data_IF_867500447232
#
_entry.id   IF_867500447232
#
_cell.length_a   1.000
_cell.length_b   1.000
_cell.length_c   1.000
_cell.angle_alpha   90.00
_cell.angle_beta   90.00
_cell.angle_gamma   90.00
#
_symmetry.space_group_name_H-M   'P 1'
#
loop_
_entity.id
_entity.type
_entity.pdbx_description
1 polymer ?
#
# COMPACT_ATOMS: atom_id res chain seq x y z
N UNK A 1 4.19 30.04 3.02
CA UNK A 1 3.01 29.78 3.62
C UNK A 1 2.02 29.69 2.19
N UNK A 2 1.84 28.37 1.44
CA UNK A 2 0.81 28.25 0.49
C UNK A 2 -0.38 27.94 0.22
N UNK A 3 -1.46 28.31 0.15
CA UNK A 3 -2.80 27.47 0.76
C UNK A 3 -3.12 26.61 -0.91
N UNK A 4 -3.07 25.47 -0.73
CA UNK A 4 -3.48 24.67 -1.69
C UNK A 4 -4.90 24.05 -1.26
N UNK A 5 -5.77 24.49 -1.91
CA UNK A 5 -6.97 24.48 -2.30
C UNK A 5 -7.62 22.55 -2.46
N UNK A 6 -7.92 22.21 -1.78
CA UNK A 6 -8.86 21.07 -2.02
C UNK A 6 -9.62 20.94 -3.09
N UNK A 7 -9.23 20.70 -4.35
CA UNK A 7 -10.63 19.75 -5.10
C UNK A 7 -11.35 18.26 -4.46
N UNK A 8 -12.57 18.85 -4.61
CA UNK A 8 -13.61 17.94 -4.13
C UNK A 8 -13.45 16.93 -5.29
N UNK A 9 -13.78 15.64 -5.48
CA UNK A 9 -13.78 14.74 -6.02
C UNK A 9 -15.10 13.86 -5.21
N UNK A 10 -15.94 14.07 -6.55
CA UNK A 10 -17.53 13.16 -6.21
C UNK A 10 -16.83 11.91 -6.43
N UNK A 11 -17.58 11.27 -5.64
CA UNK A 11 -17.36 9.79 -5.80
C UNK A 11 -18.52 9.34 -6.07
N UNK A 12 -18.21 8.70 -7.43
CA UNK A 12 -19.52 7.95 -7.82
C UNK A 12 -19.06 6.79 -8.57
N UNK A 13 -19.03 5.69 -7.69
CA UNK A 13 -19.40 4.43 -8.60
C UNK A 13 -20.11 3.84 -7.14
N UNK A 14 -21.60 3.90 -7.31
CA UNK A 14 -22.09 3.28 -6.54
C UNK A 14 -22.56 1.91 -7.68
N UNK A 15 -22.67 0.88 -8.10
CA UNK A 15 -23.69 0.02 -9.23
C UNK A 15 -24.79 -0.34 -8.27
N UNK A 16 -25.50 0.82 -8.65
CA UNK A 16 -27.16 0.48 -8.30
C UNK A 16 -27.61 -0.40 -8.95
N UNK A 17 -28.25 -1.72 -8.58
CA UNK A 17 -29.29 -2.56 -9.00
C UNK A 17 -30.45 -2.34 -9.51
N UNK A 18 -30.56 -2.18 -10.68
CA UNK A 18 -32.18 -1.72 -11.61
C UNK A 18 -33.30 -1.92 -11.37
N UNK A 19 -34.06 -1.19 -10.88
CA UNK A 19 -35.15 -0.69 -10.65
C UNK A 19 -36.13 -1.27 -12.24
N UNK A 20 -37.20 -1.97 -12.07
CA UNK A 20 -38.22 -2.16 -13.43
C UNK A 20 -39.51 -1.22 -13.06
N UNK A 21 -39.63 -0.07 -13.82
CA UNK A 21 -40.69 0.77 -13.44
C UNK A 21 -41.95 0.56 -14.18
N UNK A 22 -42.89 -0.73 -13.22
CA UNK A 22 -44.44 -1.05 -14.24
C UNK A 22 -45.06 0.32 -13.85
N UNK A 23 -45.90 0.85 -14.63
CA UNK A 23 -46.42 2.29 -14.72
C UNK A 23 -47.92 1.18 -14.97
N UNK A 24 -48.86 1.69 -13.86
CA UNK A 24 -50.22 1.35 -14.01
C UNK A 24 -50.73 2.47 -13.06
N UNK A 25 -51.34 3.37 -13.70
CA UNK A 25 -52.47 4.47 -13.22
C UNK A 25 -53.72 3.72 -12.86
N UNK A 26 -54.43 3.52 -12.00
CA UNK A 26 -55.18 3.16 -11.85
C UNK A 26 -56.33 4.11 -10.81
N UNK A 27 -57.39 5.12 -11.00
CA UNK A 27 -58.41 6.26 -10.10
C UNK A 27 -59.11 4.85 -9.58
N UNK A 28 -59.25 4.89 -8.00
CA UNK A 28 -60.38 4.48 -7.70
C UNK A 28 -60.25 4.62 -5.94
N UNK A 29 -61.22 5.93 -5.51
CA UNK A 29 -62.10 5.62 -4.12
C UNK A 29 -60.98 5.40 -2.84
N UNK A 30 -61.23 5.49 -1.51
CA UNK A 30 -60.91 5.48 -0.33
C UNK A 30 -61.40 3.89 0.30
N UNK A 31 -61.05 2.53 -0.07
CA UNK A 31 -61.34 1.57 0.66
C UNK A 31 -60.05 1.22 1.65
N UNK A 32 -60.65 0.97 2.61
CA UNK A 32 -59.74 0.57 3.88
C UNK A 32 -59.35 -0.63 3.25
N UNK A 33 -57.62 -0.36 2.45
CA UNK A 33 -57.35 -1.25 1.99
C UNK A 33 -56.43 -2.32 3.09
N UNK A 34 -57.32 -3.42 3.55
CA UNK A 34 -56.53 -4.32 4.63
C UNK A 34 -55.34 -5.12 4.38
N UNK A 35 -54.44 -4.53 3.34
CA UNK A 35 -53.18 -5.70 2.89
C UNK A 35 -53.03 -5.82 4.14
N UNK A 36 -52.17 -7.43 4.55
CA UNK A 36 -50.86 -7.08 5.53
C UNK A 36 -50.21 -6.79 5.33
N UNK A 37 -49.30 -6.68 6.73
CA UNK A 37 -48.31 -5.52 6.18
C UNK A 37 -47.33 -7.12 5.34
N UNK A 38 -46.30 -5.87 4.80
CA UNK A 38 -45.22 -6.55 3.83
C UNK A 38 -43.85 -6.32 4.55
N UNK A 39 -42.97 -7.02 4.80
CA UNK A 39 -41.52 -6.80 5.24
C UNK A 39 -40.85 -6.29 3.64
N UNK A 40 -40.15 -5.19 4.31
CA UNK A 40 -39.39 -4.52 3.30
C UNK A 40 -38.00 -4.98 4.13
N UNK A 41 -37.20 -5.51 3.29
CA UNK A 41 -35.98 -5.78 3.43
C UNK A 41 -35.26 -4.85 3.80
N UNK A 42 -34.06 -4.89 4.81
CA UNK A 42 -32.93 -4.01 5.03
C UNK A 42 -31.96 -4.06 3.58
N UNK A 43 -31.40 -2.10 3.44
CA UNK A 43 -30.69 -2.27 2.70
C UNK A 43 -29.16 -2.11 2.94
N UNK A 44 -28.44 -2.49 2.15
CA UNK A 44 -26.87 -2.56 2.17
C UNK A 44 -26.01 -2.06 0.97
N UNK A 45 -25.03 -1.71 1.86
CA UNK A 45 -23.86 -1.29 1.01
C UNK A 45 -22.65 -1.95 1.16
N UNK A 46 -22.32 -2.42 0.07
CA UNK A 46 -20.98 -3.65 0.43
C UNK A 46 -19.56 -2.64 -0.16
N UNK A 47 -18.99 -2.26 0.62
CA UNK A 47 -17.32 -1.61 -0.33
C UNK A 47 -16.40 -2.23 -0.25
N UNK A 48 -15.53 -2.24 -1.18
CA UNK A 48 -13.98 -2.66 -1.67
C UNK A 48 -12.91 -1.65 -0.82
N UNK A 49 -12.17 -3.18 -0.40
CA UNK A 49 -10.90 -2.13 0.09
C UNK A 49 -9.59 -2.94 0.19
N UNK A 50 -8.50 -2.10 0.36
CA UNK A 50 -7.17 -3.10 0.19
C UNK A 50 -6.62 -2.62 1.86
N UNK A 51 -5.77 -3.72 2.16
CA UNK A 51 -5.24 -4.40 3.10
C UNK A 51 -3.93 -4.42 3.11
N UNK A 52 -2.91 -4.20 3.65
CA UNK A 52 -1.47 -4.53 3.59
C UNK A 52 -1.50 -5.94 4.61
N UNK A 53 -1.05 -6.67 4.12
CA UNK A 53 -0.70 -8.22 4.30
C UNK A 53 0.08 -7.40 5.73
N UNK A 54 1.06 -7.04 6.00
CA UNK A 54 1.69 -6.74 6.88
C UNK A 54 1.71 -6.12 8.28
N UNK A 55 1.53 -4.73 8.05
CA UNK A 55 1.14 -3.17 9.11
C UNK A 55 -0.34 -3.45 9.17
N UNK A 56 -1.24 -3.89 8.30
CA UNK A 56 -2.94 -3.95 8.43
C UNK A 56 -3.60 -2.62 8.28
N UNK A 57 -2.60 -1.74 7.47
CA UNK A 57 -3.62 -0.57 7.49
C UNK A 57 -4.58 -0.67 6.40
N UNK A 58 -5.38 0.19 6.32
CA UNK A 58 -6.81 -0.01 4.82
C UNK A 58 -6.34 0.62 3.96
N UNK A 59 -6.39 0.92 2.72
CA UNK A 59 -6.60 2.17 1.89
C UNK A 59 -7.78 1.90 1.34
N UNK A 60 -8.09 2.71 0.75
CA UNK A 60 -9.71 2.78 -0.29
C UNK A 60 -9.41 2.64 -1.86
N UNK A 61 -7.34 2.40 -2.09
CA UNK A 61 -7.62 2.23 -4.16
C UNK A 61 -6.10 1.10 -3.48
N UNK A 62 -6.18 0.12 -4.40
CA UNK A 62 -4.75 -0.57 -5.00
C UNK A 62 -3.45 0.31 -4.86
N UNK A 63 -4.08 1.31 -5.50
CA UNK A 63 -2.96 2.16 -5.52
C UNK A 63 -2.26 3.00 -4.71
N UNK A 64 -3.09 3.61 -3.79
CA UNK A 64 -2.86 3.71 -2.26
C UNK A 64 -2.11 2.77 -1.52
N UNK A 65 -2.28 1.71 -1.74
CA UNK A 65 -1.67 0.78 -1.37
C UNK A 65 -0.46 0.39 -2.03
N UNK A 66 0.12 0.76 -2.93
CA UNK A 66 1.08 0.29 -3.54
C UNK A 66 2.19 1.62 -3.55
N UNK A 67 1.44 2.68 -3.58
CA UNK A 67 2.23 4.00 -3.20
C UNK A 67 2.76 3.95 -1.54
N UNK A 68 2.14 3.24 -0.38
CA UNK A 68 2.42 2.73 0.71
C UNK A 68 3.54 1.88 0.62
N UNK A 69 3.62 1.02 -0.17
CA UNK A 69 4.91 0.21 -0.54
C UNK A 69 6.14 0.53 -1.17
N UNK A 70 6.06 1.60 -2.03
CA UNK A 70 7.16 2.55 -2.08
C UNK A 70 7.38 3.53 -1.38
N UNK A 71 6.48 4.28 -0.32
CA UNK A 71 6.80 5.19 1.05
C UNK A 71 7.97 4.08 1.59
N UNK A 72 8.05 3.15 1.78
CA UNK A 72 8.49 2.10 3.02
C UNK A 72 9.85 1.41 2.26
N UNK A 73 9.90 1.56 0.94
CA UNK A 73 11.19 0.90 -0.06
C UNK A 73 12.43 1.29 0.33
N UNK A 74 13.23 -0.31 0.75
CA UNK A 74 14.26 -0.22 1.22
C UNK A 74 15.51 0.44 0.44
N UNK A 75 15.40 0.79 -0.70
CA UNK A 75 15.98 1.73 -2.01
C UNK A 75 16.43 3.15 -0.89
N UNK A 76 15.54 3.68 -0.31
CA UNK A 76 15.64 4.98 0.94
C UNK A 76 16.38 4.49 1.83
N UNK A 77 17.71 5.32 2.35
CA UNK A 77 18.19 5.59 3.50
C UNK A 77 17.24 5.96 4.09
N UNK A 78 17.74 5.01 5.78
CA UNK A 78 16.92 4.86 7.07
C UNK A 78 15.66 4.36 7.07
N UNK A 79 15.23 3.98 5.57
CA UNK A 79 13.56 3.30 5.64
C UNK A 79 14.10 2.07 5.67
N UNK A 80 13.43 1.06 6.72
CA UNK A 80 13.33 -0.64 6.62
C UNK A 80 12.16 -0.90 7.26
N UNK A 81 10.83 -1.19 6.37
CA UNK A 81 10.22 -1.77 6.78
C UNK A 81 9.15 -2.97 5.97
N UNK A 82 9.07 -4.10 6.74
CA UNK A 82 8.48 -5.49 5.96
C UNK A 82 7.08 -5.25 4.56
N UNK A 83 6.35 -4.10 5.03
CA UNK A 83 5.72 -3.25 3.95
C UNK A 83 6.40 -3.38 2.45
N UNK A 84 7.45 -2.61 2.35
CA UNK A 84 8.10 -2.08 1.43
C UNK A 84 9.12 -3.21 1.18
N UNK A 85 9.83 -3.95 1.56
CA UNK A 85 9.66 -5.92 1.74
C UNK A 85 9.22 -6.64 0.59
N UNK A 86 8.03 -7.05 1.43
CA UNK A 86 7.57 -8.16 0.64
C UNK A 86 6.28 -7.15 -0.35
N UNK A 87 5.72 -6.37 -0.27
CA UNK A 87 5.21 -5.44 -0.89
C UNK A 87 3.52 -6.52 -1.00
N UNK A 88 2.91 -6.95 -0.02
CA UNK A 88 1.59 -8.24 -0.16
C UNK A 88 0.44 -7.17 0.89
N UNK A 89 -0.58 -7.41 -0.23
CA UNK A 89 -1.52 -6.71 0.34
C UNK A 89 -3.02 -7.60 -0.39
N UNK A 90 -3.62 -7.54 0.44
CA UNK A 90 -5.60 -8.02 0.24
C UNK A 90 -6.43 -7.33 -0.14
N UNK A 91 -7.13 -7.89 -1.27
CA UNK A 91 -8.48 -7.15 -1.69
C UNK A 91 -9.51 -8.08 -0.55
N UNK A 92 -10.26 -7.02 -0.23
CA UNK A 92 -11.32 -6.97 0.65
C UNK A 92 -12.83 -6.39 0.47
N UNK A 93 -13.17 -7.38 0.77
CA UNK A 93 -15.02 -6.82 1.22
C UNK A 93 -15.73 -6.80 2.01
N UNK A 94 -15.94 -5.14 2.56
CA UNK A 94 -17.44 -5.51 3.69
C UNK A 94 -18.76 -5.17 3.69
N UNK A 95 -19.65 -5.53 4.02
CA UNK A 95 -20.60 -5.21 3.51
C UNK A 95 -21.38 -4.44 4.66
N UNK A 96 -22.33 -3.65 4.44
CA UNK A 96 -22.57 -2.39 6.08
C UNK A 96 -24.23 -2.40 5.58
N UNK A 97 -24.71 -2.71 6.87
CA UNK A 97 -26.63 -2.55 6.70
C UNK A 97 -26.47 -0.42 7.13
N UNK A 98 -26.97 -0.13 6.10
CA UNK A 98 -27.49 1.49 6.18
C UNK A 98 -28.52 1.51 6.42
N UNK A 99 -29.69 1.03 5.85
CA UNK A 99 -31.23 0.53 6.20
C UNK A 99 -31.80 -0.78 6.84
N UNK A 100 -32.32 -0.73 7.98
CA UNK A 100 -33.17 -1.95 8.51
C UNK A 100 -34.04 -2.11 7.87
N UNK A 101 -34.01 -3.65 7.89
CA UNK A 101 -35.91 -4.22 7.30
C UNK A 101 -36.89 -3.97 8.40
N UNK A 102 -37.87 -3.44 7.70
CA UNK A 102 -39.46 -3.10 8.63
C UNK A 102 -40.37 -3.20 7.84
N UNK A 103 -41.26 -3.55 8.31
CA UNK A 103 -42.80 -4.09 7.89
C UNK A 103 -43.16 -2.66 7.22
N UNK A 104 -44.02 -2.94 5.79
CA UNK A 104 -44.52 -1.77 5.56
C UNK A 104 -45.65 -0.46 6.36
N UNK A 105 -46.10 -1.09 7.19
CA UNK A 105 -47.63 -0.28 8.25
C UNK A 105 -46.29 0.23 9.60
N UNK A 106 -45.02 0.08 9.41
CA UNK A 106 -43.96 1.04 10.59
C UNK A 106 -43.40 2.24 9.82
N UNK A 107 -43.16 2.67 10.85
CA UNK A 107 -42.49 4.25 10.24
C UNK A 107 -41.07 3.79 9.83
N UNK A 108 -40.63 4.33 8.46
CA UNK A 108 -39.25 3.84 7.74
C UNK A 108 -38.58 3.96 8.43
N UNK A 109 -36.88 3.27 8.80
CA UNK A 109 -36.18 3.14 9.41
C UNK A 109 -35.15 4.82 8.81
N UNK A 110 -34.38 5.27 9.28
CA UNK A 110 -33.76 6.19 8.99
C UNK A 110 -32.46 5.43 8.18
N UNK A 111 -32.14 6.25 6.79
CA UNK A 111 -31.14 5.73 6.27
C UNK A 111 -29.93 6.50 6.29
N UNK A 112 -28.92 5.56 7.09
CA UNK A 112 -27.19 5.89 7.19
C UNK A 112 -26.78 5.84 5.48
N UNK A 113 -25.20 6.22 5.92
CA UNK A 113 -23.84 6.33 4.42
C UNK A 113 -23.12 5.51 5.63
N UNK A 114 -22.40 5.05 4.44
CA UNK A 114 -20.99 4.50 4.75
C UNK A 114 -19.60 5.35 4.21
N UNK A 115 -19.21 5.94 4.86
CA UNK A 115 -18.11 7.40 4.95
C UNK A 115 -17.02 6.39 5.19
N UNK A 116 -15.62 6.58 4.72
CA UNK A 116 -14.32 6.55 4.91
C UNK A 116 -14.16 7.42 6.03
N UNK A 117 -13.14 6.96 6.39
CA UNK A 117 -12.54 8.09 8.29
C UNK A 117 -11.38 8.06 8.06
N UNK A 118 -10.59 8.99 7.98
CA UNK A 118 -8.63 8.89 7.79
C UNK A 118 -8.82 8.66 9.36
N UNK A 119 -7.64 7.87 9.91
CA UNK A 119 -6.74 7.77 10.85
C UNK A 119 -5.79 8.54 10.64
N UNK A 120 -5.08 8.27 10.04
CA UNK A 120 -3.74 9.13 9.55
C UNK A 120 -4.02 9.66 7.57
N UNK A 121 -3.78 10.98 8.24
CA UNK A 121 -3.38 12.09 6.72
C UNK A 121 -2.70 11.62 5.30
N UNK A 122 -2.58 11.54 4.54
CA UNK A 122 -1.56 11.29 3.49
C UNK A 122 -0.31 12.63 3.68
N UNK A 123 0.68 11.89 3.70
CA UNK A 123 1.69 12.64 4.11
C UNK A 123 3.15 12.55 2.99
N UNK A 124 4.21 13.44 2.81
CA UNK A 124 5.07 13.60 1.49
C UNK A 124 6.47 13.54 2.01
N UNK A 125 7.07 12.63 1.66
CA UNK A 125 8.63 13.45 2.11
C UNK A 125 9.63 13.21 0.79
N UNK A 126 10.67 13.63 1.01
CA UNK A 126 12.09 13.40 -0.51
C UNK A 126 12.65 12.80 0.65
N UNK A 127 13.25 11.52 0.07
CA UNK A 127 14.45 10.46 0.51
C UNK A 127 15.26 10.31 -0.31
N UNK A 128 16.37 10.01 0.36
CA UNK A 128 17.97 9.98 -0.42
C UNK A 128 17.83 8.22 -1.05
N UNK A 129 18.24 7.93 -1.98
CA UNK A 129 18.19 6.71 -2.84
C UNK A 129 19.70 6.16 -2.85
N UNK A 130 19.67 5.07 -1.86
CA UNK A 130 20.98 4.81 -1.91
C UNK A 130 20.86 3.51 -2.51
N UNK A 131 22.47 2.84 -3.15
CA UNK A 131 22.81 2.19 -3.82
C UNK A 131 23.56 1.65 -2.68
N UNK A 132 23.32 0.33 -2.61
CA UNK A 132 24.52 -0.77 -1.59
C UNK A 132 25.45 -1.52 -2.69
N UNK A 133 26.49 -1.69 -2.71
CA UNK A 133 27.42 -2.21 -3.34
C UNK A 133 28.03 -2.95 -2.47
N UNK A 134 28.32 -4.52 -2.39
CA UNK A 134 28.88 -5.30 -1.99
C UNK A 134 30.78 -5.52 -2.47
N UNK A 135 31.94 -5.63 -1.18
CA UNK A 135 32.96 -5.61 -1.62
C UNK A 135 33.66 -6.34 -1.10
N UNK A 136 34.74 -6.88 -1.04
CA UNK A 136 35.98 -7.53 -0.46
C UNK A 136 36.89 -6.21 -0.70
N UNK A 137 37.73 -6.03 0.76
CA UNK A 137 38.68 -6.02 1.11
C UNK A 137 40.40 -5.83 1.13
N UNK A 138 41.03 -5.50 -0.22
CA UNK A 138 42.61 -6.26 0.33
C UNK A 138 43.18 -5.41 0.88
N UNK A 139 43.67 -6.04 2.37
CA UNK A 139 44.91 -5.63 3.38
C UNK A 139 45.91 -5.25 2.29
N UNK A 140 46.49 -6.00 1.90
CA UNK A 140 47.60 -5.58 0.89
C UNK A 140 47.98 -4.45 0.39
N UNK A 141 46.83 -3.86 -0.18
CA UNK A 141 46.95 -2.75 -0.97
C UNK A 141 45.60 -1.63 -0.55
N UNK A 142 44.98 -1.89 0.25
CA UNK A 142 43.89 -1.23 0.73
C UNK A 142 42.47 -0.80 -0.44
N UNK A 143 42.40 -1.92 -1.67
CA UNK A 143 41.82 -1.84 -2.12
C UNK A 143 40.62 -2.02 -2.07
N UNK A 144 39.23 -1.93 -2.94
CA UNK A 144 38.26 -2.60 -2.55
C UNK A 144 37.49 -3.24 -4.01
N UNK A 145 37.92 -4.37 -4.12
CA UNK A 145 37.09 -5.23 -5.21
C UNK A 145 35.85 -5.31 -5.30
N UNK A 146 34.90 -4.79 -5.70
CA UNK A 146 33.01 -5.01 -6.06
C UNK A 146 32.76 -6.17 -6.69
N UNK A 147 31.94 -6.79 -5.60
CA UNK A 147 31.06 -8.15 -6.29
C UNK A 147 30.43 -8.43 -7.51
N UNK A 148 29.54 -7.14 -7.86
CA UNK A 148 29.06 -7.00 -8.88
C UNK A 148 30.17 -6.85 -10.21
N UNK A 149 31.75 -6.42 -10.03
CA UNK A 149 32.65 -6.52 -11.41
C UNK A 149 33.46 -7.53 -11.05
N UNK A 150 33.29 -8.57 -10.40
CA UNK A 150 34.02 -10.29 -10.09
C UNK A 150 34.19 -10.80 -11.24
N UNK A 151 35.45 -11.29 -11.67
CA UNK A 151 35.68 -11.90 -12.80
C UNK A 151 36.69 -13.18 -12.26
N UNK A 152 36.26 -14.13 -12.28
CA UNK A 152 37.11 -15.74 -12.07
C UNK A 152 38.68 -15.59 -12.53
N UNK A 153 39.58 -15.67 -12.00
CA UNK A 153 40.85 -15.54 -12.38
C UNK A 153 41.67 -14.16 -12.62
N UNK A 154 41.06 -13.11 -12.88
CA UNK A 154 41.03 -11.91 -13.13
C UNK A 154 42.26 -11.05 -11.74
N UNK A 155 43.38 -10.87 -11.84
CA UNK A 155 44.18 -9.87 -11.38
C UNK A 155 43.60 -9.19 -10.59
N UNK A 156 42.42 -8.14 -10.72
CA UNK A 156 42.23 -6.99 -10.57
C UNK A 156 40.53 -7.15 -9.91
N UNK A 157 40.24 -7.89 -10.06
CA UNK A 157 38.84 -8.24 -9.65
C UNK A 157 38.00 -9.65 -9.47
N UNK A 158 39.26 -10.66 -8.79
CA UNK A 158 39.37 -11.63 -8.49
C UNK A 158 39.75 -11.49 -7.37
N UNK A 159 39.22 -11.51 -5.77
CA UNK A 159 39.89 -10.91 -4.64
C UNK A 159 40.81 -12.10 -4.25
N UNK A 160 40.75 -13.32 -4.54
CA UNK A 160 41.46 -14.18 -4.46
C UNK A 160 43.20 -14.65 -5.58
N UNK A 161 42.80 -14.18 -6.63
CA UNK A 161 44.02 -13.81 -7.24
C UNK A 161 44.83 -12.36 -7.03
N UNK A 162 43.73 -11.43 -6.52
CA UNK A 162 44.31 -9.89 -6.48
C UNK A 162 44.99 -10.16 -5.24
N UNK A 163 44.80 -10.82 -3.88
CA UNK A 163 45.33 -11.08 -2.87
C UNK A 163 46.55 -12.03 -2.45
N UNK A 164 46.85 -12.29 -3.40
CA UNK A 164 48.00 -13.21 -3.95
C UNK A 164 49.03 -12.68 -3.83
N UNK A 165 48.71 -11.52 -4.92
CA UNK A 165 49.97 -10.76 -5.20
C UNK A 165 50.56 -9.62 -3.95
N UNK A 166 49.73 -9.45 -2.92
CA UNK A 166 50.35 -8.89 -2.09
C UNK A 166 51.00 -9.73 -0.93
N UNK A 167 51.17 -11.25 -0.93
CA UNK A 167 51.31 -12.12 0.23
C UNK A 167 52.81 -11.82 -0.10
N UNK A 168 53.95 -10.92 1.04
CA UNK A 168 55.37 -11.38 0.88
C UNK A 168 56.06 -12.23 1.40
N UNK A 169 55.15 -13.02 2.21
CA UNK A 169 55.84 -14.13 2.95
C UNK A 169 55.59 -15.47 2.65
N UNK A 170 55.07 -15.23 1.96
CA UNK A 170 54.74 -16.78 1.33
C UNK A 170 53.52 -17.79 2.38
N UNK A 171 52.75 -16.67 2.94
CA UNK A 171 51.54 -17.45 3.49
C UNK A 171 50.57 -17.99 3.06
N UNK A 172 49.82 -19.15 3.31
CA UNK A 172 48.78 -19.52 2.80
C UNK A 172 47.13 -18.90 2.93
N UNK A 173 47.33 -17.81 3.53
CA UNK A 173 46.42 -16.96 4.10
C UNK A 173 45.85 -16.26 3.08
N UNK A 174 44.86 -15.96 2.73
CA UNK A 174 43.99 -14.42 1.76
C UNK A 174 44.14 -13.35 3.18
N UNK A 175 44.67 -12.56 2.18
CA UNK A 175 44.95 -10.64 2.86
C UNK A 175 43.94 -9.95 2.20
N UNK A 176 42.53 -11.12 2.38
CA UNK A 176 41.45 -9.99 2.10
C UNK A 176 40.08 -10.20 2.97
N UNK A 177 39.02 -9.46 3.22
CA UNK A 177 37.63 -9.50 3.75
C UNK A 177 36.68 -9.68 3.06
N UNK A 178 35.91 -10.32 2.78
CA UNK A 178 34.70 -10.16 2.01
C UNK A 178 33.43 -9.56 2.61
N UNK A 179 32.19 -9.26 2.32
CA UNK A 179 30.37 -9.28 3.07
C UNK A 179 31.10 -7.87 2.92
N UNK A 180 31.54 -6.92 2.98
CA UNK A 180 31.31 -5.40 3.33
C UNK A 180 30.55 -4.61 2.52
N UNK A 181 29.99 -3.52 2.79
CA UNK A 181 28.94 -3.19 2.15
C UNK A 181 29.60 -1.52 1.79
N UNK A 182 29.21 -1.07 0.92
CA UNK A 182 29.64 0.26 0.81
C UNK A 182 27.92 0.78 0.17
N UNK A 183 27.55 2.54 1.06
CA UNK A 183 26.26 2.93 0.56
C UNK A 183 26.75 4.37 0.10
N UNK A 184 25.85 4.45 -1.23
CA UNK A 184 25.88 5.57 -1.54
C UNK A 184 24.47 6.23 -2.18
N UNK A 185 24.31 7.63 -1.41
CA UNK A 185 23.78 8.86 -2.21
C UNK A 185 23.80 8.64 -3.79
N UNK A 186 22.37 8.23 -4.49
CA UNK A 186 22.58 8.46 -5.85
C UNK A 186 21.45 9.27 -6.39
N UNK A 187 20.57 9.58 -5.42
CA UNK A 187 19.88 10.95 -5.69
C UNK A 187 18.51 11.08 -4.55
N UNK A 188 17.69 11.62 -4.94
CA UNK A 188 16.39 12.23 -4.02
C UNK A 188 15.05 11.55 -4.73
N UNK A 189 14.07 11.32 -3.82
CA UNK A 189 12.98 11.42 -4.85
C UNK A 189 11.74 11.35 -3.38
N UNK A 190 11.27 12.31 -4.23
CA UNK A 190 9.79 12.45 -3.25
C UNK A 190 8.58 11.28 -3.09
N UNK A 191 8.67 11.01 -2.41
CA UNK A 191 7.47 10.09 -1.80
C UNK A 191 6.14 10.20 -1.29
N UNK A 192 5.09 9.65 -1.09
CA UNK A 192 3.81 9.77 -0.99
C UNK A 192 3.76 8.81 0.36
N UNK A 193 3.25 8.88 1.73
CA UNK A 193 2.49 7.83 2.70
C UNK A 193 0.87 8.52 2.19
N UNK A 194 0.06 7.28 1.45
CA UNK A 194 -1.37 7.46 1.56
C UNK A 194 -1.93 7.83 2.67
N UNK A 195 -3.08 8.01 2.70
CA UNK A 195 -4.30 8.48 3.48
C UNK A 195 -4.53 6.91 4.53
N UNK A 196 -4.49 6.11 5.18
CA UNK A 196 -5.28 5.16 5.32
C UNK A 196 -6.61 5.74 6.76
N UNK A 197 -7.48 4.19 6.42
CA UNK A 197 -8.59 4.95 7.54
C UNK A 197 -9.44 3.59 7.59
N UNK A 198 -10.45 3.69 7.53
CA UNK A 198 -11.39 2.92 7.73
C UNK A 198 -12.96 2.95 7.85
N UNK A 199 -13.86 2.13 6.83
CA UNK A 199 -15.39 2.96 6.72
C UNK A 199 -16.34 2.30 8.07
N UNK A 200 -16.94 3.44 7.78
CA UNK A 200 -17.92 3.13 9.16
C UNK A 200 -19.54 4.03 8.56
N UNK A 201 -20.63 3.23 9.11
CA UNK A 201 -22.15 3.75 9.06
C UNK A 201 -22.17 5.42 10.06
N UNK A 202 -22.85 6.20 9.72
CA UNK A 202 -23.06 7.61 9.66
C UNK A 202 -24.39 7.86 9.50
#
# INVERSE_FOLDING_TARGET
ITQTTAKSFNDANATGTTENPGNNQSSTKPGTDTSKPTWIAEQTVTVTYYQCDYCKHIFRTEEEMKQHFEFWNPKYENVFSYCGVNKTGTERTETFTVRDGYWSNEQTPETHKVVWVATEPAYTETKEIIQIREYWYCFGCNQKIYCDEYIEGDEQKDPWCHSRRHLTDGSQYNNFYGGLQEKTVTGTETVTEPEYGYYEVQ
#
